data_IF_040626888605
#
_entry.id   IF_040626888605
#
_cell.length_a   1.000
_cell.length_b   1.000
_cell.length_c   1.000
_cell.angle_alpha   90.00
_cell.angle_beta   90.00
_cell.angle_gamma   90.00
#
_symmetry.space_group_name_H-M   'P 1'
#
loop_
_entity.id
_entity.type
_entity.pdbx_description
1 polymer ?
#
# COMPACT_ATOMS: atom_id res chain seq x y z
N UNK A 1 -9.59 -21.69 6.05
CA UNK A 1 -8.69 -21.11 4.78
C UNK A 1 -8.86 -19.43 4.78
N UNK A 2 -8.05 -18.64 4.90
CA UNK A 2 -8.67 -16.98 4.39
C UNK A 2 -8.05 -17.21 3.04
N UNK A 3 -8.83 -16.41 2.48
CA UNK A 3 -8.98 -16.44 0.95
C UNK A 3 -7.65 -15.59 0.71
N UNK A 4 -6.70 -15.12 1.34
CA UNK A 4 -6.04 -14.09 1.57
C UNK A 4 -4.65 -14.23 2.55
N UNK A 5 -3.48 -14.43 2.04
CA UNK A 5 -1.98 -14.55 3.09
C UNK A 5 -1.98 -13.15 3.56
N UNK A 6 -1.73 -12.43 4.48
CA UNK A 6 -1.23 -11.06 5.18
C UNK A 6 0.26 -11.20 5.16
N UNK A 7 0.53 -12.27 5.47
CA UNK A 7 2.00 -12.49 6.21
C UNK A 7 3.35 -11.99 4.88
N UNK A 8 2.54 -12.34 3.28
CA UNK A 8 3.43 -11.35 2.15
C UNK A 8 3.72 -10.06 2.23
N UNK A 9 2.66 -9.57 2.62
CA UNK A 9 2.80 -7.89 2.28
C UNK A 9 3.47 -7.40 3.66
N UNK A 10 2.92 -8.17 4.89
CA UNK A 10 3.96 -7.47 5.95
C UNK A 10 5.16 -7.82 6.06
N UNK A 11 6.15 -8.88 5.58
CA UNK A 11 7.06 -9.30 5.44
C UNK A 11 8.05 -8.19 4.39
N UNK A 12 7.18 -8.39 2.96
CA UNK A 12 7.67 -7.37 2.24
C UNK A 12 7.96 -6.09 2.72
N UNK A 13 6.94 -5.36 3.05
CA UNK A 13 7.11 -3.99 3.92
C UNK A 13 8.16 -3.67 5.16
N UNK A 14 8.25 -5.02 5.45
CA UNK A 14 9.21 -4.82 6.87
C UNK A 14 10.73 -4.85 6.55
N UNK A 15 11.00 -5.50 5.33
CA UNK A 15 12.06 -5.95 4.41
C UNK A 15 12.57 -4.57 3.31
N UNK A 16 11.64 -3.71 3.10
CA UNK A 16 11.76 -2.51 2.58
C UNK A 16 12.05 -1.55 3.13
N UNK A 17 11.23 -1.75 4.51
CA UNK A 17 11.95 -0.38 5.89
C UNK A 17 13.10 -0.68 6.44
N UNK A 18 13.67 -2.14 6.52
CA UNK A 18 14.87 -2.25 7.10
C UNK A 18 15.93 -1.72 5.90
N UNK A 19 15.75 -1.72 4.76
CA UNK A 19 16.79 -1.42 3.20
C UNK A 19 16.88 0.29 3.25
N UNK A 20 15.27 0.81 3.33
CA UNK A 20 15.83 2.21 3.33
C UNK A 20 16.12 2.82 4.26
N UNK A 21 16.19 2.34 5.67
CA UNK A 21 16.55 2.64 6.63
C UNK A 21 18.71 2.44 6.50
N UNK A 22 19.01 1.04 6.16
CA UNK A 22 20.09 0.99 5.86
C UNK A 22 20.84 1.63 4.53
N UNK A 23 20.11 1.56 3.69
CA UNK A 23 20.82 1.58 2.54
C UNK A 23 20.87 3.14 1.93
N UNK A 24 19.57 3.84 2.02
CA UNK A 24 19.48 5.30 1.44
C UNK A 24 19.39 6.08 2.66
N UNK A 25 19.52 5.74 3.88
CA UNK A 25 19.40 6.85 4.97
C UNK A 25 18.34 7.90 4.91
N UNK A 26 18.49 9.10 4.97
CA UNK A 26 17.95 10.34 4.68
C UNK A 26 17.86 11.13 3.62
N UNK A 27 18.05 9.92 2.56
CA UNK A 27 17.79 11.02 1.02
C UNK A 27 16.70 9.91 0.57
N UNK A 28 15.76 9.04 1.42
CA UNK A 28 14.52 8.43 0.77
C UNK A 28 13.59 8.23 2.24
N UNK A 29 12.30 8.58 2.08
CA UNK A 29 10.87 8.20 3.07
C UNK A 29 10.07 7.05 1.90
N UNK A 30 9.61 6.65 2.88
CA UNK A 30 8.36 5.76 2.25
C UNK A 30 7.53 6.37 2.36
N UNK A 31 6.67 6.57 1.20
CA UNK A 31 5.34 6.33 1.48
C UNK A 31 4.17 5.33 1.81
N UNK A 32 3.67 5.69 2.71
CA UNK A 32 2.66 4.63 3.28
C UNK A 32 1.41 5.51 3.25
N UNK A 33 0.93 4.22 2.05
CA UNK A 33 -0.67 4.29 1.55
C UNK A 33 -1.70 3.12 2.27
N UNK A 34 -1.19 2.52 3.86
CA UNK A 34 -2.08 1.76 4.50
C UNK A 34 -3.04 2.35 4.37
N UNK A 35 -3.09 3.80 4.77
CA UNK A 35 -4.76 4.17 5.34
C UNK A 35 -5.82 4.44 4.13
N UNK A 36 -5.17 4.31 2.88
CA UNK A 36 -5.69 4.76 1.84
C UNK A 36 -6.73 3.19 1.52
N UNK A 37 -6.30 2.35 2.45
CA UNK A 37 -6.49 1.20 1.90
C UNK A 37 -7.45 0.27 3.27
N UNK A 38 -7.26 1.02 4.31
CA UNK A 38 -8.19 0.99 5.55
C UNK A 38 -9.30 1.34 5.65
N UNK A 39 -10.25 0.29 5.51
CA UNK A 39 -11.72 1.15 6.00
C UNK A 39 -12.13 0.73 7.51
N UNK A 40 -12.52 2.05 7.93
CA UNK A 40 -12.61 2.43 9.30
C UNK A 40 -13.51 1.79 9.63
N UNK A 41 -14.93 1.96 8.45
CA UNK A 41 -16.11 1.34 9.29
C UNK A 41 -16.24 -0.18 9.48
N UNK A 42 -15.52 -0.76 8.80
CA UNK A 42 -15.58 -2.68 8.59
C UNK A 42 -14.01 -2.26 9.62
N UNK A 43 -13.46 -1.84 10.08
CA UNK A 43 -11.94 -1.80 11.12
C UNK A 43 -11.17 -2.99 10.05
N UNK A 44 -11.08 -2.45 8.90
CA UNK A 44 -10.08 -3.96 7.98
C UNK A 44 -9.69 -2.94 6.93
N UNK A 45 -8.87 -3.51 5.92
CA UNK A 45 -7.98 -3.35 5.35
C UNK A 45 -8.61 -3.88 3.71
N UNK A 46 -8.70 -3.41 2.72
CA UNK A 46 -9.75 -3.23 1.42
C UNK A 46 -8.66 -4.03 0.66
N UNK A 47 -8.98 -5.16 0.07
CA UNK A 47 -8.62 -5.54 -1.52
C UNK A 47 -8.96 -5.08 -2.42
N UNK A 48 -10.71 -5.35 -2.36
CA UNK A 48 -11.37 -4.73 -3.36
C UNK A 48 -11.83 -3.57 -3.26
N UNK A 49 -12.43 -2.92 -4.65
CA UNK A 49 -13.82 -1.61 -4.28
C UNK A 49 -14.63 -2.13 -3.65
N UNK A 50 -15.90 -1.24 -3.80
CA UNK A 50 -17.04 -1.87 -3.62
C UNK A 50 -18.13 -2.37 -4.99
N UNK A 51 -17.08 -2.35 -6.01
CA UNK A 51 -17.84 -3.28 -7.16
C UNK A 51 -16.87 -4.56 -7.15
N UNK A 52 -15.90 -4.99 -6.46
CA UNK A 52 -15.51 -6.20 -6.63
C UNK A 52 -14.18 -5.82 -7.49
N UNK A 53 -13.58 -4.79 -7.81
CA UNK A 53 -12.33 -4.83 -8.70
C UNK A 53 -11.27 -4.71 -7.67
N UNK A 54 -10.30 -5.74 -7.56
CA UNK A 54 -9.00 -5.66 -7.10
C UNK A 54 -8.00 -4.61 -6.92
N UNK A 55 -7.57 -4.27 -5.82
CA UNK A 55 -6.38 -3.15 -5.96
C UNK A 55 -5.38 -3.80 -5.88
N UNK A 56 -4.93 -4.99 -5.84
CA UNK A 56 -3.73 -5.57 -5.95
C UNK A 56 -3.64 -6.64 -6.82
N UNK A 57 -2.63 -7.11 -7.58
CA UNK A 57 -2.28 -8.22 -8.19
C UNK A 57 -2.36 -9.68 -7.40
N UNK A 58 -2.43 -10.55 -8.01
CA UNK A 58 -1.92 -12.16 -7.49
C UNK A 58 -0.21 -12.14 -6.73
N UNK A 59 0.55 -11.04 -7.86
CA UNK A 59 2.33 -10.81 -6.91
C UNK A 59 1.60 -10.03 -5.94
N UNK A 60 1.50 -9.45 -5.34
CA UNK A 60 1.04 -8.24 -4.15
C UNK A 60 1.52 -7.16 -4.82
N UNK A 61 1.50 -6.89 -6.07
CA UNK A 61 1.86 -5.14 -5.98
C UNK A 61 0.23 -4.58 -6.32
N UNK A 62 0.30 -3.67 -6.32
CA UNK A 62 -0.67 -2.89 -6.71
C UNK A 62 -1.18 -2.58 -8.30
N UNK A 63 -2.68 -3.19 -8.23
CA UNK A 63 -3.04 -3.13 -10.18
C UNK A 63 -3.27 -1.44 -10.74
N UNK A 64 -3.45 -1.44 -11.65
CA UNK A 64 -3.99 -0.16 -12.28
C UNK A 64 -4.96 0.37 -11.26
N UNK A 65 -5.81 -0.15 -11.09
CA UNK A 65 -7.10 0.30 -10.25
C UNK A 65 -6.68 0.46 -8.94
N UNK A 66 -5.46 -0.24 -7.94
CA UNK A 66 -4.86 0.34 -6.72
C UNK A 66 -4.06 1.53 -6.94
N UNK A 67 -3.10 1.65 -8.72
CA UNK A 67 -2.46 3.08 -8.31
C UNK A 67 -3.53 4.25 -8.59
N UNK A 68 -4.61 3.97 -8.72
CA UNK A 68 -5.34 5.08 -9.44
C UNK A 68 -5.89 4.99 -7.95
N UNK A 69 -6.35 4.58 -7.17
CA UNK A 69 -6.69 4.63 -5.73
C UNK A 69 -5.83 5.38 -4.96
N UNK A 70 -4.25 5.06 -4.56
CA UNK A 70 -3.50 5.80 -3.99
C UNK A 70 -3.03 7.02 -4.92
N UNK A 71 -3.06 7.64 -5.86
CA UNK A 71 -2.83 9.10 -6.95
C UNK A 71 -3.18 9.82 -5.93
N UNK A 72 -4.18 9.58 -5.03
CA UNK A 72 -4.41 11.52 -4.47
C UNK A 72 -3.46 11.70 -3.53
N UNK A 73 -3.07 10.32 -2.90
CA UNK A 73 -1.96 11.08 -1.97
C UNK A 73 -0.35 11.12 -2.24
N UNK A 74 -0.09 10.64 -3.73
CA UNK A 74 0.99 11.09 -4.40
C UNK A 74 1.29 12.61 -4.87
N UNK A 75 -0.53 13.38 -5.26
CA UNK A 75 -0.84 14.48 -5.73
C UNK A 75 -0.44 15.28 -4.17
N UNK A 76 -0.83 14.93 -3.27
CA UNK A 76 -0.63 16.07 -1.97
C UNK A 76 0.44 15.87 -1.64
N UNK A 77 1.72 14.75 -1.73
CA UNK A 77 2.92 15.33 -1.86
C UNK A 77 3.73 16.12 -2.87
N UNK A 78 3.30 15.93 -4.06
CA UNK A 78 3.61 16.57 -4.47
C UNK A 78 2.89 18.56 -4.71
N UNK A 79 2.43 18.61 -4.20
CA UNK A 79 1.85 19.93 -4.16
C UNK A 79 2.25 20.63 -2.71
N UNK A 80 3.01 19.94 -1.42
CA UNK A 80 3.26 20.28 -0.53
C UNK A 80 5.20 19.84 -0.73
N UNK A 81 5.47 19.63 -1.74
CA UNK A 81 7.16 19.80 -2.06
C UNK A 81 7.61 21.21 -2.23
#
# INVERSE_FOLDING_TARGET
KSLYNPSGFERGRRRLAELVKKECRSKCELINYVDAFWNKTMNAFQYFDAKGFTYFTSGYHLSAHGIEHVRPLYRDICDNL
#
